data_IF_104785700525
#
_entry.id   IF_104785700525
#
_cell.length_a   1.000
_cell.length_b   1.000
_cell.length_c   1.000
_cell.angle_alpha   90.00
_cell.angle_beta   90.00
_cell.angle_gamma   90.00
#
_symmetry.space_group_name_H-M   'P 1'
#
loop_
_entity.id
_entity.type
_entity.pdbx_description
1 polymer ?
#
# COMPACT_ATOMS: atom_id res chain seq x y z
N UNK A 1 6.80 10.17 -25.02
CA UNK A 1 5.98 8.64 -24.64
C UNK A 1 6.03 8.26 -26.00
N UNK A 2 6.42 7.13 -26.60
CA UNK A 2 6.12 6.76 -28.12
C UNK A 2 4.40 6.09 -28.14
N UNK A 3 3.76 5.70 -29.00
CA UNK A 3 2.60 5.07 -29.51
C UNK A 3 2.84 3.38 -28.51
N UNK A 4 3.79 2.87 -29.15
CA UNK A 4 4.66 1.66 -28.71
C UNK A 4 4.31 1.25 -27.17
N UNK A 5 4.88 1.99 -26.82
CA UNK A 5 5.41 2.60 -25.39
C UNK A 5 3.93 2.32 -25.04
N UNK A 6 3.26 3.31 -25.40
CA UNK A 6 1.42 3.36 -24.78
C UNK A 6 0.90 2.33 -24.61
N UNK A 7 1.18 1.10 -25.72
CA UNK A 7 0.26 0.19 -26.29
C UNK A 7 0.43 -0.75 -25.59
N UNK A 8 1.81 -0.98 -24.88
CA UNK A 8 2.82 -1.89 -24.27
C UNK A 8 2.28 -1.36 -22.81
N UNK A 9 2.01 -0.51 -22.43
CA UNK A 9 1.65 0.01 -20.78
C UNK A 9 0.24 -0.26 -20.56
N UNK A 10 -0.78 -0.15 -21.53
CA UNK A 10 -2.14 -0.80 -21.79
C UNK A 10 -2.22 -2.22 -22.01
N UNK A 11 -1.51 -2.89 -22.25
CA UNK A 11 -1.66 -3.97 -22.22
C UNK A 11 -0.90 -5.24 -20.66
N UNK A 12 -0.37 -4.59 -20.77
CA UNK A 12 0.35 -4.97 -18.88
C UNK A 12 -0.65 -4.47 -17.78
N UNK A 13 -0.59 -3.35 -17.98
CA UNK A 13 -1.85 -2.91 -16.40
C UNK A 13 -3.01 -3.66 -17.08
N UNK A 14 -3.71 -3.76 -18.35
CA UNK A 14 -4.66 -4.92 -18.68
C UNK A 14 -4.86 -6.50 -17.67
N UNK A 15 -2.94 -6.93 -18.00
CA UNK A 15 -3.24 -8.34 -17.66
C UNK A 15 -2.79 -8.57 -16.40
N UNK A 16 -2.42 -7.20 -15.78
CA UNK A 16 -2.49 -7.34 -14.21
C UNK A 16 -4.36 -7.30 -13.83
N UNK A 17 -4.61 -6.24 -14.37
CA UNK A 17 -6.21 -6.11 -14.10
C UNK A 17 -7.54 -7.31 -14.36
N UNK A 18 -6.93 -7.83 -14.90
CA UNK A 18 -7.64 -8.95 -15.10
C UNK A 18 -7.07 -10.27 -14.55
N UNK A 19 -5.38 -10.53 -13.87
CA UNK A 19 -5.63 -11.14 -12.73
C UNK A 19 -6.12 -10.89 -11.45
N UNK A 20 -6.19 -9.67 -11.33
CA UNK A 20 -6.72 -9.22 -10.45
C UNK A 20 -8.55 -9.13 -9.77
N UNK A 21 -9.04 -9.26 -11.33
CA UNK A 21 -10.25 -9.00 -11.69
C UNK A 21 -11.05 -10.81 -11.64
N UNK A 22 -9.71 -11.70 -11.65
CA UNK A 22 -9.85 -13.15 -11.91
C UNK A 22 -10.29 -14.20 -10.37
N UNK A 23 -9.16 -12.98 -9.38
CA UNK A 23 -9.16 -13.47 -7.83
C UNK A 23 -10.29 -12.64 -6.52
N UNK A 24 -10.84 -11.37 -6.60
CA UNK A 24 -11.03 -10.58 -6.22
C UNK A 24 -12.29 -9.85 -6.78
N UNK A 25 -13.49 -9.87 -6.29
CA UNK A 25 -15.19 -9.60 -6.73
C UNK A 25 -15.28 -8.37 -6.36
N UNK A 26 -15.82 -7.60 -6.96
CA UNK A 26 -16.57 -6.08 -6.78
C UNK A 26 -15.38 -4.93 -6.04
N UNK A 27 -14.13 -4.97 -6.26
CA UNK A 27 -13.45 -4.19 -5.50
C UNK A 27 -12.59 -3.34 -6.71
N UNK A 28 -13.06 -2.93 -8.03
CA UNK A 28 -12.04 -2.04 -8.71
C UNK A 28 -12.23 -1.08 -8.41
N UNK A 29 -12.77 -0.34 -7.46
CA UNK A 29 -11.67 1.11 -6.46
C UNK A 29 -10.77 0.73 -6.09
N UNK A 30 -10.22 -0.97 -5.19
CA UNK A 30 -9.33 -0.80 -4.34
C UNK A 30 -8.15 -1.11 -5.61
N UNK A 31 -8.86 -2.24 -6.47
CA UNK A 31 -7.41 -2.61 -8.12
C UNK A 31 -7.20 -1.02 -8.36
N UNK A 32 -7.62 -0.26 -8.54
CA UNK A 32 -7.03 1.59 -9.20
C UNK A 32 -6.79 1.79 -8.44
N UNK A 33 -6.64 1.81 -6.91
CA UNK A 33 -5.85 2.67 -6.09
C UNK A 33 -4.38 1.75 -5.61
N UNK A 34 -4.65 0.53 -5.83
CA UNK A 34 -2.98 -0.54 -5.67
C UNK A 34 -2.65 -0.15 -6.82
N UNK A 35 -3.16 -0.06 -8.15
CA UNK A 35 -2.37 -0.22 -9.34
C UNK A 35 -1.76 1.15 -9.30
N UNK A 36 -2.36 2.07 -9.08
CA UNK A 36 -1.60 3.74 -8.93
C UNK A 36 -0.78 3.80 -8.15
N UNK A 37 -0.77 3.30 -6.46
CA UNK A 37 0.33 3.46 -5.63
C UNK A 37 1.64 2.40 -6.09
N UNK A 38 1.47 1.12 -6.97
CA UNK A 38 2.57 0.58 -7.36
C UNK A 38 3.44 1.49 -8.70
N UNK A 39 2.59 2.07 -9.45
CA UNK A 39 2.97 2.63 -10.74
C UNK A 39 3.62 4.10 -10.19
N UNK A 40 3.12 4.25 -8.95
CA UNK A 40 3.68 5.90 -8.78
C UNK A 40 5.02 5.37 -7.68
N UNK A 41 5.21 4.05 -6.82
CA UNK A 41 5.84 3.93 -5.81
C UNK A 41 5.17 4.14 -4.22
N UNK A 42 3.77 4.35 -4.38
CA UNK A 42 3.35 5.31 -3.28
C UNK A 42 2.56 4.14 -2.52
N UNK A 43 2.54 4.56 -1.43
CA UNK A 43 1.58 3.45 -0.08
C UNK A 43 0.71 3.61 -0.11
N UNK A 44 -0.10 2.94 0.66
CA UNK A 44 -1.98 2.78 0.82
C UNK A 44 -1.95 2.53 2.03
N UNK A 45 -3.26 3.80 2.84
CA UNK A 45 -3.92 3.31 3.77
C UNK A 45 -5.65 3.11 3.73
N UNK A 46 -5.89 1.72 4.09
CA UNK A 46 -7.31 1.10 3.98
C UNK A 46 -8.04 1.38 5.33
N UNK A 47 -9.08 2.28 5.03
CA UNK A 47 -9.91 1.83 6.45
C UNK A 47 -10.89 0.94 6.06
N UNK A 48 -11.06 0.08 6.98
CA UNK A 48 -11.98 -0.95 6.28
C UNK A 48 -12.52 -1.90 7.75
N UNK A 49 -13.94 -2.33 7.68
CA UNK A 49 -13.90 -3.38 8.59
C UNK A 49 -13.17 -4.66 8.29
N UNK A 50 -13.53 -5.61 9.34
CA UNK A 50 -12.68 -7.12 9.20
C UNK A 50 -13.26 -7.72 8.00
N UNK A 51 -12.74 -8.68 7.16
CA UNK A 51 -13.41 -9.58 6.32
C UNK A 51 -13.61 -9.32 4.89
N UNK A 52 -13.25 -7.76 4.15
CA UNK A 52 -13.09 -7.99 3.17
C UNK A 52 -12.15 -7.94 2.37
N UNK A 53 -11.62 -9.20 2.53
CA UNK A 53 -10.75 -9.81 1.23
C UNK A 53 -9.35 -8.52 0.93
N UNK A 54 -9.14 -8.18 1.69
CA UNK A 54 -8.07 -7.11 1.80
C UNK A 54 -6.50 -8.32 1.39
N UNK A 55 -6.32 -8.91 1.92
CA UNK A 55 -5.40 -9.97 2.21
C UNK A 55 -4.89 -10.64 0.13
N UNK A 56 -6.23 -11.05 0.00
CA UNK A 56 -6.64 -11.43 -1.00
C UNK A 56 -6.04 -10.27 -2.13
N UNK A 57 -6.84 -9.43 -2.01
CA UNK A 57 -6.26 -8.06 -2.90
C UNK A 57 -4.89 -7.95 -3.06
N UNK A 58 -4.21 -7.35 -1.69
CA UNK A 58 -2.92 -7.36 -1.92
C UNK A 58 -1.88 -8.50 -2.35
N UNK A 59 -2.05 -9.72 -1.96
CA UNK A 59 -1.29 -11.00 -2.41
C UNK A 59 -1.72 -11.02 -4.06
N UNK A 60 -3.04 -10.87 -4.50
CA UNK A 60 -3.15 -11.68 -6.09
C UNK A 60 -1.95 -10.68 -6.84
N UNK A 61 -2.06 -9.23 -6.35
CA UNK A 61 -1.12 -8.14 -7.17
C UNK A 61 0.29 -8.51 -6.74
N UNK A 62 0.50 -8.63 -5.93
CA UNK A 62 1.65 -9.40 -5.38
C UNK A 62 2.24 -10.04 -6.52
N UNK A 63 1.57 -11.19 -6.44
CA UNK A 63 2.10 -12.34 -7.49
C UNK A 63 1.77 -12.23 -8.96
N UNK A 64 0.58 -11.03 -9.12
CA UNK A 64 0.39 -10.88 -11.07
C UNK A 64 1.42 -10.14 -11.41
N UNK A 65 2.58 -9.71 -10.10
CA UNK A 65 3.85 -8.94 -10.97
C UNK A 65 5.14 -9.80 -10.71
N UNK A 66 4.69 -11.05 -9.61
CA UNK A 66 5.81 -11.62 -9.47
C UNK A 66 6.92 -11.43 -8.23
N UNK A 67 6.25 -10.39 -6.96
CA UNK A 67 6.85 -9.46 -5.87
C UNK A 67 6.60 -10.69 -5.37
N UNK A 68 7.77 -10.57 -3.69
CA UNK A 68 7.45 -11.08 -2.91
C UNK A 68 6.23 -10.43 -1.92
N UNK A 69 5.68 -11.46 -1.85
CA UNK A 69 4.42 -10.45 -0.76
C UNK A 69 4.68 -11.01 1.05
N UNK A 70 4.39 -10.58 1.91
CA UNK A 70 4.30 -10.56 3.78
C UNK A 70 3.42 -9.51 4.47
N UNK A 71 2.35 -10.59 5.25
CA UNK A 71 1.58 -10.34 5.85
C UNK A 71 2.05 -9.84 7.47
N UNK A 72 1.93 -8.93 7.91
CA UNK A 72 2.33 -8.44 9.30
C UNK A 72 1.33 -8.61 10.11
N UNK A 73 0.79 -8.98 10.74
CA UNK A 73 0.12 -8.73 11.70
C UNK A 73 0.04 -7.63 12.97
N UNK A 74 -0.45 -6.52 12.81
CA UNK A 74 -0.34 -5.70 13.98
C UNK A 74 -1.01 -6.02 15.46
N UNK A 75 -0.37 -5.99 16.25
CA UNK A 75 -0.58 -6.49 17.79
C UNK A 75 0.35 -5.70 18.88
N UNK A 76 -0.50 -5.58 19.95
CA UNK A 76 0.00 -4.43 20.80
C UNK A 76 1.53 -5.04 21.81
N UNK A 77 1.87 -6.46 21.35
CA UNK A 77 3.28 -6.43 21.73
C UNK A 77 4.72 -6.78 20.56
N UNK A 78 3.69 -6.11 19.43
CA UNK A 78 4.55 -6.62 18.08
C UNK A 78 5.87 -5.59 18.43
N UNK A 79 6.90 -5.97 18.47
CA UNK A 79 8.18 -4.71 18.37
C UNK A 79 8.83 -4.40 16.61
N UNK A 80 9.88 -3.48 17.25
CA UNK A 80 10.33 -2.86 15.64
C UNK A 80 11.53 -3.48 15.31
N UNK A 81 12.11 -4.63 15.83
CA UNK A 81 12.66 -6.10 15.30
C UNK A 81 11.93 -6.84 14.92
N UNK A 82 10.66 -7.09 14.75
CA UNK A 82 9.79 -8.31 14.50
C UNK A 82 9.99 -7.80 13.24
N UNK A 83 9.72 -6.45 12.63
CA UNK A 83 9.36 -6.32 11.12
C UNK A 83 10.36 -5.87 10.33
N UNK A 84 11.66 -4.97 10.52
CA UNK A 84 12.90 -4.98 10.42
C UNK A 84 13.41 -5.81 10.06
N UNK A 85 14.15 -6.69 11.48
CA UNK A 85 14.94 -7.76 11.53
C UNK A 85 15.67 -7.39 12.89
N UNK A 86 16.63 -8.43 12.79
CA UNK A 86 16.94 -8.46 14.51
C UNK A 86 18.78 -9.22 13.76
N UNK A 87 19.77 -9.21 14.79
CA UNK A 87 21.17 -9.80 14.52
C UNK A 87 20.48 -10.97 15.88
N UNK A 88 21.22 -12.12 14.98
CA UNK A 88 20.95 -13.46 15.87
C UNK A 88 22.63 -14.13 16.09
N UNK A 89 22.84 -14.49 16.99
CA UNK A 89 23.82 -15.52 17.34
C UNK A 89 24.22 -16.35 16.93
N UNK A 90 24.66 -16.52 16.05
CA UNK A 90 25.22 -18.53 15.34
C UNK A 90 25.82 -19.36 16.24
N UNK A 91 25.91 -20.23 16.80
CA UNK A 91 26.85 -20.86 17.89
C UNK A 91 27.74 -22.27 16.73
N UNK A 92 27.32 -22.26 16.12
CA UNK A 92 28.21 -22.49 15.08
C UNK A 92 29.60 -22.00 13.92
N UNK A 93 29.34 -21.00 13.65
CA UNK A 93 29.91 -19.36 12.95
C UNK A 93 30.70 -19.09 14.64
N UNK A 94 29.70 -18.83 15.43
CA UNK A 94 30.55 -17.74 16.37
C UNK A 94 30.42 -16.21 16.22
N UNK A 95 29.37 -16.15 15.53
CA UNK A 95 29.12 -14.55 14.68
C UNK A 95 27.92 -14.40 14.94
N UNK A 96 27.76 -13.22 15.05
CA UNK A 96 26.45 -12.47 15.02
C UNK A 96 25.75 -12.72 13.40
N UNK A 97 24.82 -13.28 13.05
CA UNK A 97 24.16 -12.95 11.63
C UNK A 97 23.02 -12.38 11.75
N UNK A 98 22.87 -11.77 10.62
CA UNK A 98 21.55 -10.82 10.32
C UNK A 98 20.25 -11.68 9.44
N UNK A 99 18.88 -11.42 10.53
CA UNK A 99 18.24 -12.29 10.02
C UNK A 99 17.04 -11.03 9.20
N UNK A 100 17.25 -10.44 8.31
CA UNK A 100 16.10 -9.34 7.95
C UNK A 100 14.84 -10.32 7.91
N UNK A 101 13.70 -8.82 8.23
CA UNK A 101 12.51 -9.29 8.69
C UNK A 101 11.58 -8.98 7.95
N UNK A 102 10.00 -9.16 7.93
CA UNK A 102 8.92 -9.29 7.17
C UNK A 102 8.71 -8.27 5.97
N UNK A 103 9.27 -6.65 6.72
CA UNK A 103 9.12 -5.69 5.96
C UNK A 103 10.24 -5.66 4.94
N UNK A 104 11.20 -6.64 4.09
CA UNK A 104 12.21 -6.74 3.07
C UNK A 104 11.73 -7.77 2.00
N UNK A 105 10.07 -7.40 2.03
CA UNK A 105 9.77 -8.02 0.42
C UNK A 105 9.08 -6.59 -0.31
N UNK A 106 8.47 -7.19 -1.66
CA UNK A 106 8.00 -6.16 -2.53
C UNK A 106 6.73 -5.51 -2.17
N UNK A 107 6.02 -6.71 -1.65
CA UNK A 107 4.69 -5.81 -0.97
C UNK A 107 4.11 -6.36 0.37
N UNK A 108 3.87 -5.35 1.45
CA UNK A 108 3.97 -5.47 2.47
C UNK A 108 2.54 -4.98 3.08
N UNK A 109 1.41 -6.19 3.65
CA UNK A 109 -0.19 -5.47 4.07
C UNK A 109 0.63 -5.36 5.85
N UNK A 110 0.76 -4.09 6.40
CA UNK A 110 0.35 -4.61 7.99
C UNK A 110 -0.82 -4.33 8.05
N UNK A 111 -1.77 -5.24 8.94
CA UNK A 111 -2.85 -5.72 8.78
C UNK A 111 -3.05 -4.79 10.56
N UNK A 112 -4.56 -4.15 10.63
CA UNK A 112 -4.21 -3.25 12.06
C UNK A 112 -3.28 -3.01 12.80
N UNK A 113 -2.84 -1.88 11.65
CA UNK A 113 -1.83 -0.88 12.24
C UNK A 113 -1.47 -0.22 13.26
N UNK A 114 -3.28 -0.04 13.85
CA UNK A 114 -3.63 1.15 14.88
C UNK A 114 -3.37 0.29 15.98
N UNK A 115 -2.93 -0.90 16.01
CA UNK A 115 -3.20 -1.63 16.90
C UNK A 115 -1.61 -1.89 17.71
N UNK A 116 -0.49 -1.46 16.97
CA UNK A 116 1.24 -1.51 17.78
C UNK A 116 0.97 -0.46 18.10
N UNK A 117 1.99 -0.44 18.91
CA UNK A 117 2.50 0.66 19.91
C UNK A 117 2.70 2.09 18.91
N UNK A 118 3.20 3.17 18.92
CA UNK A 118 3.69 4.05 18.58
C UNK A 118 5.22 4.08 18.03
N UNK A 119 5.87 3.46 18.75
CA UNK A 119 7.52 3.00 18.13
C UNK A 119 7.37 1.91 17.32
N UNK A 120 6.73 0.90 17.40
CA UNK A 120 6.59 -0.18 16.07
C UNK A 120 6.40 0.74 14.69
N UNK A 121 5.03 1.19 14.77
CA UNK A 121 4.30 2.31 14.26
C UNK A 121 5.58 2.85 13.21
N UNK A 122 6.49 3.57 14.23
CA UNK A 122 7.29 4.32 13.38
C UNK A 122 8.73 3.91 13.00
N UNK A 123 8.82 2.91 13.17
CA UNK A 123 9.63 1.67 12.74
C UNK A 123 9.46 1.37 11.34
N UNK A 124 8.01 1.17 10.69
CA UNK A 124 7.50 1.08 9.59
C UNK A 124 7.29 2.12 8.61
N UNK A 125 6.94 3.47 9.25
CA UNK A 125 7.19 4.37 8.30
C UNK A 125 8.38 4.87 8.27
N UNK A 126 9.30 4.29 8.95
CA UNK A 126 10.97 4.84 8.70
C UNK A 126 10.93 4.15 7.84
N UNK A 127 10.74 2.71 7.26
CA UNK A 127 10.84 1.83 6.64
C UNK A 127 10.69 2.18 4.92
N UNK A 128 9.49 2.63 5.42
CA UNK A 128 8.29 3.36 4.15
C UNK A 128 9.55 4.91 3.36
N UNK A 129 9.57 5.80 4.41
CA UNK A 129 10.14 7.12 3.90
C UNK A 129 11.51 6.69 3.13
N UNK A 130 12.00 6.02 4.13
CA UNK A 130 13.64 6.05 3.95
C UNK A 130 14.16 4.59 2.79
N UNK A 131 12.98 4.14 2.29
CA UNK A 131 13.29 2.67 1.38
C UNK A 131 14.63 1.79 2.09
N UNK A 132 14.77 1.90 3.41
CA UNK A 132 16.30 0.69 4.04
C UNK A 132 15.59 0.98 4.96
N UNK A 133 16.46 -0.15 5.78
CA UNK A 133 16.42 -0.53 7.21
C UNK A 133 17.41 -0.34 7.92
N UNK A 134 17.98 -0.18 9.15
CA UNK A 134 19.49 -0.34 9.81
C UNK A 134 19.14 -1.30 10.59
N UNK A 135 19.84 -2.53 10.91
CA UNK A 135 20.31 -3.51 12.01
C UNK A 135 21.17 -3.25 12.11
N UNK A 136 21.46 -3.22 13.56
CA UNK A 136 22.63 -3.02 14.35
C UNK A 136 23.47 -1.94 13.58
N UNK A 137 24.61 -2.14 13.06
CA UNK A 137 25.35 -0.90 12.63
C UNK A 137 25.44 -0.71 10.67
N UNK A 138 24.41 -1.58 10.52
CA UNK A 138 24.42 -1.92 8.54
C UNK A 138 23.01 -1.91 8.39
N UNK A 139 22.57 -0.70 6.96
CA UNK A 139 21.84 -0.65 6.70
C UNK A 139 21.31 -1.62 5.24
N UNK A 140 19.83 -2.25 5.27
CA UNK A 140 19.73 -2.78 4.29
C UNK A 140 18.51 -2.33 3.51
N UNK A 141 18.96 -1.76 2.19
CA UNK A 141 17.72 -1.80 0.89
C UNK A 141 16.89 -2.63 1.06
N UNK A 142 15.47 -1.82 1.09
CA UNK A 142 14.31 -2.39 0.35
C UNK A 142 14.39 -2.59 -0.91
N UNK A 143 13.12 -3.92 -1.25
CA UNK A 143 13.17 -4.50 -2.38
C UNK A 143 12.70 -2.98 -3.09
N UNK A 144 12.92 -3.33 -4.64
CA UNK A 144 12.41 -2.06 -5.68
C UNK A 144 11.38 -2.97 -7.26
N UNK A 145 10.21 -2.49 -6.77
CA UNK A 145 9.61 -1.90 -6.02
C UNK A 145 9.21 -2.20 -4.78
N UNK A 146 8.83 -1.35 -4.04
CA UNK A 146 8.46 -1.52 -2.43
C UNK A 146 7.07 -1.06 -2.17
N UNK A 147 6.00 -1.24 -2.06
CA UNK A 147 4.71 -1.03 -1.93
C UNK A 147 3.84 -1.82 -0.50
N UNK A 148 3.81 -0.52 0.36
CA UNK A 148 2.85 -1.00 1.58
C UNK A 148 1.35 -0.77 1.89
N UNK A 149 0.61 -1.70 2.11
CA UNK A 149 -0.97 -2.02 2.29
C UNK A 149 -1.16 -1.48 3.92
N UNK A 150 -1.12 -0.47 4.50
CA UNK A 150 -1.60 -0.85 5.97
C UNK A 150 -3.20 -0.82 6.19
N UNK A 151 -4.11 -1.28 7.14
CA UNK A 151 -5.18 -1.52 7.40
C UNK A 151 -5.36 -0.67 8.69
N UNK A 152 -6.38 -0.21 8.68
CA UNK A 152 -7.01 0.61 9.95
C UNK A 152 -8.78 0.23 10.12
N UNK A 153 -8.82 -0.24 11.09
CA UNK A 153 -10.36 -1.25 11.78
C UNK A 153 -10.65 0.13 12.51
N UNK A 154 -11.69 1.07 11.58
CA UNK A 154 -12.09 2.32 12.77
C UNK A 154 -13.10 1.74 13.80
N UNK A 155 -13.68 0.31 14.01
CA UNK A 155 -14.80 0.42 15.40
C UNK A 155 -13.39 -0.26 16.53
N UNK A 156 -12.69 -0.29 16.31
CA UNK A 156 -12.09 -1.03 17.22
C UNK A 156 -10.97 0.01 18.57
N UNK A 157 -11.77 0.32 19.55
CA UNK A 157 -11.48 1.41 20.50
C UNK A 157 -10.57 0.84 21.46
N UNK A 158 -11.14 -0.31 21.58
CA UNK A 158 -9.86 -0.79 23.03
C UNK A 158 -8.54 -1.17 22.40
N UNK A 159 -7.44 -0.77 22.86
CA UNK A 159 -5.91 -1.00 22.28
C UNK A 159 -5.26 -0.35 21.68
N UNK A 160 -6.19 0.73 20.70
CA UNK A 160 -5.88 1.03 20.02
C UNK A 160 -4.79 2.35 19.39
N UNK A 161 -4.20 2.35 19.07
CA UNK A 161 -3.16 3.72 18.98
C UNK A 161 -3.67 4.14 17.54
N UNK A 162 -4.38 5.27 17.56
CA UNK A 162 -4.44 6.08 16.02
C UNK A 162 -2.83 6.64 15.82
N UNK A 163 -3.09 6.90 14.11
CA UNK A 163 -2.05 7.30 13.22
C UNK A 163 -2.28 8.93 13.79
N UNK A 164 -1.07 9.65 14.17
CA UNK A 164 -0.96 10.75 13.60
C UNK A 164 -1.28 11.51 12.17
N UNK A 165 -1.63 12.32 12.46
CA UNK A 165 -2.05 12.84 10.67
C UNK A 165 -0.51 13.16 10.04
N UNK A 166 0.39 13.53 10.60
CA UNK A 166 1.56 13.66 10.87
C UNK A 166 2.22 12.28 9.65
N UNK A 167 1.99 10.85 10.14
CA UNK A 167 2.05 9.68 10.29
C UNK A 167 1.28 9.26 8.86
N UNK A 168 -0.23 9.28 8.83
CA UNK A 168 -0.92 9.16 8.08
C UNK A 168 -0.22 10.12 6.68
N UNK A 169 0.01 11.15 6.22
CA UNK A 169 0.53 12.11 5.60
C UNK A 169 1.73 11.66 4.56
N UNK A 170 2.48 10.10 5.17
CA UNK A 170 2.93 9.39 4.69
C UNK A 170 2.35 7.92 3.64
N UNK A 171 0.91 8.19 3.18
CA UNK A 171 0.22 7.40 2.64
C UNK A 171 -0.21 7.87 1.23
N UNK A 172 -0.08 8.07 0.36
CA UNK A 172 -0.33 8.84 -1.21
C UNK A 172 -1.94 8.88 -1.07
N UNK A 173 -2.53 7.51 -0.85
CA UNK A 173 -3.62 7.55 -0.85
C UNK A 173 -4.33 6.96 0.16
N UNK A 174 -5.48 7.30 0.85
CA UNK A 174 -6.47 6.50 1.80
C UNK A 174 -7.33 6.11 0.99
N UNK A 175 -7.78 4.89 1.11
CA UNK A 175 -9.42 4.25 0.75
C UNK A 175 -9.88 3.46 1.86
N UNK A 176 -11.05 4.06 1.50
CA UNK A 176 -12.30 3.76 2.76
C UNK A 176 -13.44 2.52 1.72
N UNK A 177 -13.21 1.45 2.58
CA UNK A 177 -13.54 0.29 1.94
C UNK A 177 -14.94 0.02 2.83
N UNK A 178 -15.93 -0.29 1.92
CA UNK A 178 -17.31 -0.77 2.39
C UNK A 178 -17.76 -1.71 2.12
N UNK A 179 -18.89 -2.13 2.49
CA UNK A 179 -19.41 -3.98 2.49
C UNK A 179 -19.36 -3.94 0.91
N UNK A 180 -19.18 -5.27 0.22
CA UNK A 180 -19.56 -5.96 -0.67
C UNK A 180 -20.95 -5.99 -0.94
N UNK A 181 -22.05 -5.63 -2.26
CA UNK A 181 -23.17 -5.58 -2.50
C UNK A 181 -23.45 -7.34 -1.83
N UNK A 182 -25.25 -7.71 -2.23
CA UNK A 182 -25.26 -9.25 -2.10
C UNK A 182 -24.76 -9.60 -3.35
N UNK A 183 -25.18 -9.13 -4.26
CA UNK A 183 -24.57 -9.91 -5.38
C UNK A 183 -22.96 -10.39 -5.80
N UNK A 184 -22.39 -9.65 -5.28
CA UNK A 184 -20.93 -9.43 -4.97
C UNK A 184 -20.35 -10.42 -4.22
N UNK A 185 -20.95 -10.25 -2.63
CA UNK A 185 -21.13 -11.09 -1.54
C UNK A 185 -21.63 -13.02 -1.85
N UNK A 186 -22.28 -12.79 -2.44
CA UNK A 186 -22.98 -14.31 -3.05
C UNK A 186 -21.42 -14.76 -4.49
N UNK A 187 -21.33 -14.25 -5.35
CA UNK A 187 -20.23 -14.28 -5.95
C UNK A 187 -18.56 -14.69 -5.30
N UNK A 188 -18.71 -14.32 -3.74
CA UNK A 188 -17.40 -14.14 -3.69
C UNK A 188 -17.54 -16.07 -2.85
N UNK A 189 -18.45 -15.93 -1.93
CA UNK A 189 -19.16 -17.30 -2.24
C UNK A 189 -18.87 -18.69 -2.90
N UNK A 190 -19.41 -18.00 -3.75
CA UNK A 190 -18.98 -19.35 -5.16
C UNK A 190 -17.42 -19.47 -6.01
N UNK A 191 -16.94 -18.38 -5.30
CA UNK A 191 -15.49 -18.69 -5.87
C UNK A 191 -14.52 -19.85 -4.88
N UNK A 192 -15.35 -18.93 -3.01
CA UNK A 192 -14.84 -19.66 -2.36
C UNK A 192 -14.60 -21.24 -2.55
N UNK A 193 -16.02 -21.74 -2.70
CA UNK A 193 -16.39 -23.17 -2.62
C UNK A 193 -15.93 -23.66 -3.85
N UNK A 194 -15.70 -22.90 -5.25
CA UNK A 194 -15.26 -23.34 -6.51
C UNK A 194 -13.43 -23.79 -6.18
N UNK A 195 -12.65 -23.47 -5.06
CA UNK A 195 -11.57 -23.21 -5.13
C UNK A 195 -10.62 -22.70 -5.75
N UNK A 196 -10.84 -21.85 -6.21
CA UNK A 196 -10.08 -20.87 -6.76
C UNK A 196 -9.29 -20.11 -6.39
N UNK A 197 -9.23 -19.72 -5.53
CA UNK A 197 -8.15 -19.14 -4.69
C UNK A 197 -6.90 -20.40 -3.69
N UNK A 198 -7.34 -21.54 -4.09
CA UNK A 198 -6.21 -22.57 -3.87
C UNK A 198 -4.90 -22.71 -4.41
N UNK A 199 -4.94 -22.54 -5.99
CA UNK A 199 -3.77 -22.87 -6.58
C UNK A 199 -3.12 -21.56 -6.57
N UNK A 200 -1.85 -21.00 -6.56
CA UNK A 200 -0.76 -20.00 -7.06
C UNK A 200 -1.19 -19.75 -8.17
N UNK A 201 -1.46 -18.48 -8.76
CA UNK A 201 -1.30 -18.30 -10.50
C UNK A 201 0.08 -17.81 -10.44
N UNK A 202 0.39 -18.21 -11.47
CA UNK A 202 1.86 -17.66 -12.30
C UNK A 202 1.63 -16.32 -12.30
N UNK A 203 2.93 -15.64 -12.47
CA UNK A 203 2.73 -14.01 -12.62
C UNK A 203 2.38 -13.62 -13.75
N UNK A 204 1.51 -12.76 -14.32
CA UNK A 204 1.62 -12.35 -15.53
C UNK A 204 2.64 -11.31 -16.17
N UNK A 205 3.29 -10.39 -15.59
CA UNK A 205 4.32 -9.68 -15.67
C UNK A 205 5.29 -9.91 -14.57
N UNK A 206 6.54 -9.02 -15.09
CA UNK A 206 7.42 -9.46 -13.94
C UNK A 206 7.45 -8.02 -13.13
N UNK A 207 8.06 -8.00 -12.23
CA UNK A 207 8.87 -6.77 -11.51
C UNK A 207 10.03 -5.78 -11.98
N UNK A 208 10.37 -6.43 -13.42
CA UNK A 208 11.42 -5.55 -14.41
C UNK A 208 10.11 -4.52 -15.25
N UNK A 209 8.99 -5.98 -15.70
CA UNK A 209 8.03 -4.73 -16.67
C UNK A 209 6.98 -3.39 -15.61
N UNK A 210 6.91 -3.61 -14.30
CA UNK A 210 6.79 -3.13 -13.32
C UNK A 210 7.42 -1.71 -13.25
N UNK A 211 8.57 -2.13 -13.22
CA UNK A 211 9.95 -0.30 -12.99
C UNK A 211 9.95 0.43 -14.40
N UNK A 212 9.04 -0.94 -15.63
CA UNK A 212 9.73 0.21 -17.05
C UNK A 212 8.31 0.70 -16.86
N UNK A 213 6.92 0.66 -16.25
CA UNK A 213 6.15 1.29 -16.09
C UNK A 213 5.97 2.61 -15.31
N UNK A 214 6.35 2.03 -14.25
CA UNK A 214 6.92 3.71 -13.69
C UNK A 214 7.52 4.58 -14.15
N UNK A 215 8.91 3.94 -14.66
CA UNK A 215 9.68 5.27 -15.82
C UNK A 215 8.65 5.82 -16.85
N UNK A 216 7.98 4.90 -17.23
CA UNK A 216 6.89 5.67 -18.41
C UNK A 216 5.96 6.60 -17.29
N UNK A 217 5.36 6.39 -16.64
CA UNK A 217 4.26 7.18 -15.87
C UNK A 217 4.87 8.84 -15.58
N UNK A 218 6.47 8.47 -14.82
CA UNK A 218 7.03 9.85 -14.68
C UNK A 218 7.90 10.83 -16.05
N UNK A 219 7.55 9.75 -17.52
CA UNK A 219 7.52 10.78 -18.64
C UNK A 219 6.33 11.27 -19.17
N UNK A 220 5.27 10.97 -18.14
CA UNK A 220 3.59 11.75 -18.55
C UNK A 220 3.76 13.12 -18.85
N UNK A 221 3.44 13.80 -19.82
CA UNK A 221 3.40 15.48 -19.77
C UNK A 221 2.22 15.85 -18.89
N UNK A 222 2.32 16.50 -18.24
CA UNK A 222 1.25 17.38 -17.10
C UNK A 222 1.31 18.94 -17.77
N UNK A 223 0.00 19.28 -18.49
CA UNK A 223 -0.19 21.08 -18.86
C UNK A 223 -0.05 21.84 -17.55
N UNK A 224 1.28 22.59 -18.11
CA UNK A 224 0.98 23.87 -17.03
C UNK A 224 -0.34 24.70 -16.16
N UNK A 225 -1.35 24.17 -16.83
CA UNK A 225 -2.89 24.83 -16.26
C UNK A 225 -3.14 23.31 -15.18
N UNK A 226 -2.86 22.56 -15.45
CA UNK A 226 -3.82 21.21 -14.57
C UNK A 226 -2.46 21.53 -13.57
N UNK A 227 -1.07 21.25 -13.61
CA UNK A 227 0.04 21.49 -12.30
C UNK A 227 -0.75 23.03 -11.46
N UNK A 228 -1.06 24.25 -12.05
CA UNK A 228 -1.63 25.38 -11.65
C UNK A 228 -2.92 25.21 -10.78
N UNK A 229 -3.70 23.99 -11.68
CA UNK A 229 -5.15 23.98 -11.15
C UNK A 229 -4.65 22.76 -9.53
N UNK A 230 -3.95 21.97 -9.81
CA UNK A 230 -3.75 21.20 -8.37
C UNK A 230 -2.75 22.21 -7.55
N UNK A 231 -2.14 22.87 -7.52
CA UNK A 231 -1.30 24.22 -6.64
C UNK A 231 -2.42 25.30 -6.19
N UNK A 232 -3.53 25.19 -7.36
CA UNK A 232 -4.63 25.77 -6.53
C UNK A 232 -5.52 25.11 -5.67
N UNK A 233 -5.99 23.90 -5.42
CA UNK A 233 -6.68 23.04 -5.01
C UNK A 233 -6.02 22.94 -3.54
N UNK A 234 -4.44 22.49 -3.68
CA UNK A 234 -4.06 22.89 -2.14
C UNK A 234 -3.80 24.06 -1.46
N UNK A 235 -3.71 24.94 -2.12
CA UNK A 235 -4.05 26.74 -1.96
C UNK A 235 -5.65 26.67 -1.43
N UNK A 236 -6.14 26.30 -1.52
CA UNK A 236 -7.64 26.54 -1.03
C UNK A 236 -7.90 25.73 0.38
N UNK A 237 -7.64 24.83 0.20
CA UNK A 237 -7.10 24.03 1.39
C UNK A 237 -6.55 24.32 2.84
N UNK A 238 -5.41 25.15 2.31
CA UNK A 238 -4.36 26.04 3.71
C UNK A 238 -5.26 26.90 4.25
N UNK A 239 -5.81 28.15 3.09
CA UNK A 239 -6.68 29.13 3.25
C UNK A 239 -8.75 29.34 3.08
N UNK A 240 -9.37 28.11 3.52
CA UNK A 240 -10.22 27.70 2.99
C UNK A 240 -11.49 28.85 3.45
N UNK A 241 -11.11 30.14 4.46
CA UNK A 241 -11.88 31.00 4.95
C UNK A 241 -11.55 32.24 3.97
N UNK A 242 -10.93 32.06 2.93
CA UNK A 242 -10.93 33.10 1.61
C UNK A 242 -11.30 33.36 0.34
N UNK A 243 -11.69 31.38 0.17
CA UNK A 243 -11.89 31.18 -1.31
C UNK A 243 -13.50 30.15 -1.02
N UNK A 244 -13.79 29.50 0.23
CA UNK A 244 -15.24 29.12 0.18
C UNK A 244 -15.98 29.30 1.25
N UNK A 245 -17.35 29.00 1.12
CA UNK A 245 -18.43 29.23 2.39
C UNK A 245 -17.73 29.02 3.72
N UNK A 246 -17.88 29.90 4.81
CA UNK A 246 -17.58 29.92 5.96
C UNK A 246 -17.90 28.58 6.85
N UNK A 247 -19.20 28.22 6.43
CA UNK A 247 -19.73 26.78 7.03
C UNK A 247 -18.85 25.72 6.33
N UNK A 248 -18.22 25.92 5.02
CA UNK A 248 -17.95 24.63 4.80
C UNK A 248 -15.97 24.78 5.01
N UNK A 249 -15.85 25.92 5.10
CA UNK A 249 -14.11 26.16 5.72
C UNK A 249 -13.76 25.64 6.83
N UNK A 250 -15.23 25.58 7.57
CA UNK A 250 -14.92 25.17 9.38
C UNK A 250 -14.45 23.76 9.52
N UNK A 251 -15.37 23.02 8.16
CA UNK A 251 -14.90 21.46 8.40
C UNK A 251 -13.15 21.15 7.60
N UNK A 252 -12.30 21.99 7.02
CA UNK A 252 -11.07 21.57 7.09
C UNK A 252 -10.50 22.37 8.44
N UNK A 253 -9.56 20.95 8.97
CA UNK A 253 -9.25 21.28 10.02
C UNK A 253 -7.45 21.70 10.16
N UNK A 254 -7.07 21.35 9.01
CA UNK A 254 -5.77 21.52 8.38
C UNK A 254 -5.65 21.80 6.84
N UNK A 255 -4.60 22.42 6.30
CA UNK A 255 -4.67 22.35 4.79
C UNK A 255 -4.18 21.18 4.41
N UNK A 256 -3.86 21.10 2.94
CA UNK A 256 -3.12 20.09 2.63
C UNK A 256 -1.82 19.84 2.37
N UNK A 257 -0.67 18.95 2.87
CA UNK A 257 0.71 18.77 3.01
C UNK A 257 1.61 19.09 1.77
N UNK A 258 2.41 20.23 1.19
CA UNK A 258 3.01 19.79 0.20
C UNK A 258 3.69 18.83 -0.99
#
# INVERSE_FOLDING_TARGET
MTPDELHWAGETVEAISTAFASRVVGQTRLQETLLVALLTGGHVLLESVPGLAKTTAAQTIAQAVGGRFHRIQCTPDLLPSDIVGTQVYNQHSGTFETQLGPVHANFVLLDEINRSSAKTQSAMLEAMQERQTSIGDKSYALPDPFLVLATQNPIEQEGTYPLPEAQMDRFMLKDVLDYPSPAEEAEVLRRIDSGIFAAPADPVVSIADVKRLQSLVARVYVDPAIINYIVGIGYVTRHPRDYIEPRLAAYVDFGASP
#
